data_IF_417525559798
#
_entry.id   IF_417525559798
#
_cell.length_a   1.000
_cell.length_b   1.000
_cell.length_c   1.000
_cell.angle_alpha   90.00
_cell.angle_beta   90.00
_cell.angle_gamma   90.00
#
_symmetry.space_group_name_H-M   'P 1'
#
loop_
_entity.id
_entity.type
_entity.pdbx_description
1 polymer ?
#
# COMPACT_ATOMS: atom_id res chain seq x y z
N UNK A 1 -16.21 6.04 23.11
CA UNK A 1 -15.00 5.05 22.38
C UNK A 1 -13.86 6.60 22.91
N UNK A 2 -12.85 5.76 22.84
CA UNK A 2 -11.28 6.46 23.66
C UNK A 2 -10.75 6.82 22.65
N UNK A 3 -10.59 8.47 22.39
CA UNK A 3 -9.94 8.92 21.01
C UNK A 3 -8.13 7.97 21.84
N UNK A 4 -7.26 7.92 20.68
CA UNK A 4 -5.73 7.30 20.80
C UNK A 4 -4.81 8.68 22.14
N UNK A 5 -5.48 10.01 22.12
CA UNK A 5 -4.92 10.92 22.68
C UNK A 5 -5.03 10.84 24.38
N UNK A 6 -6.11 10.00 24.44
CA UNK A 6 -6.69 9.49 25.77
C UNK A 6 -5.93 8.46 26.39
N UNK A 7 -5.12 7.74 25.81
CA UNK A 7 -4.38 5.93 25.91
C UNK A 7 -3.55 6.59 26.77
N UNK A 8 -2.59 5.93 27.69
CA UNK A 8 -1.32 6.17 28.83
C UNK A 8 -0.24 6.13 27.36
N UNK A 9 0.50 7.42 28.20
CA UNK A 9 1.49 7.89 26.67
C UNK A 9 2.84 6.98 28.07
N UNK A 10 3.64 6.56 26.86
CA UNK A 10 4.52 6.26 27.21
C UNK A 10 5.96 6.09 26.00
N UNK A 11 7.10 7.09 26.27
CA UNK A 11 8.22 7.36 25.42
C UNK A 11 7.27 7.87 24.48
N UNK A 12 6.39 8.88 24.87
CA UNK A 12 6.17 10.12 23.79
C UNK A 12 4.57 9.14 22.84
N UNK A 13 4.20 8.15 22.85
CA UNK A 13 3.55 7.39 22.04
C UNK A 13 2.39 6.78 23.28
N UNK A 14 1.04 6.58 22.40
CA UNK A 14 -0.17 6.36 22.66
C UNK A 14 -0.08 4.97 22.75
N UNK A 15 -0.53 4.69 24.39
CA UNK A 15 -0.47 3.28 24.39
C UNK A 15 -1.54 2.65 24.34
N UNK A 16 -2.70 1.89 23.61
CA UNK A 16 -3.87 1.58 23.69
C UNK A 16 -3.45 -0.05 24.53
N UNK A 17 -4.54 -0.33 25.18
CA UNK A 17 -5.08 -1.17 26.37
C UNK A 17 -5.02 -2.35 25.06
N UNK A 18 -5.01 -3.88 25.62
CA UNK A 18 -4.51 -5.19 24.95
C UNK A 18 -6.11 -4.96 24.53
N UNK A 19 -7.58 -4.75 25.21
CA UNK A 19 -8.51 -4.90 24.86
C UNK A 19 -8.79 -3.77 24.20
N UNK A 20 -8.40 -2.93 23.74
CA UNK A 20 -9.06 -1.75 22.92
C UNK A 20 -9.87 -2.30 21.76
N UNK A 21 -10.88 -2.28 21.16
CA UNK A 21 -11.61 -2.45 19.69
C UNK A 21 -11.12 -2.22 18.80
N UNK A 22 -10.11 -1.53 18.91
CA UNK A 22 -9.77 -0.75 17.43
C UNK A 22 -7.74 -1.22 17.25
N UNK A 23 -7.15 -0.54 18.43
CA UNK A 23 -5.95 -0.64 18.83
C UNK A 23 -5.61 -1.67 19.68
N UNK A 24 -5.89 -2.81 19.79
CA UNK A 24 -5.78 -3.59 20.66
C UNK A 24 -5.78 -4.47 19.87
N UNK A 25 -5.16 -5.75 20.86
CA UNK A 25 -4.26 -7.26 19.83
C UNK A 25 -4.97 -8.06 18.79
N UNK A 26 -4.80 -8.03 18.22
CA UNK A 26 -5.56 -8.59 16.75
C UNK A 26 -6.59 -7.59 16.40
N UNK A 27 -6.40 -6.47 16.30
CA UNK A 27 -7.74 -5.63 15.62
C UNK A 27 -6.98 -4.53 14.65
N UNK A 28 -7.90 -4.14 14.29
CA UNK A 28 -7.57 -3.03 12.65
C UNK A 28 -6.02 -2.76 12.80
N UNK A 29 -6.46 -1.93 14.08
CA UNK A 29 -4.67 -0.88 14.10
C UNK A 29 -3.94 -1.93 14.85
N UNK A 30 -4.03 -3.19 15.54
CA UNK A 30 -2.81 -3.96 15.65
C UNK A 30 -1.24 -3.96 15.38
N UNK A 31 -0.03 -3.83 15.98
CA UNK A 31 0.94 -3.37 15.21
C UNK A 31 1.03 -2.01 15.40
N UNK A 32 0.34 -0.95 15.73
CA UNK A 32 -0.24 0.59 15.02
C UNK A 32 -0.43 1.65 16.01
N UNK A 33 0.77 2.74 16.45
CA UNK A 33 0.23 3.27 17.09
C UNK A 33 0.73 4.82 16.90
N UNK A 34 0.47 5.85 17.34
CA UNK A 34 0.61 7.56 17.36
C UNK A 34 0.92 7.96 18.15
N UNK A 35 1.77 9.32 17.68
CA UNK A 35 2.48 9.70 19.21
C UNK A 35 1.85 10.58 19.76
N UNK A 36 2.22 10.93 21.30
CA UNK A 36 1.32 11.68 22.07
C UNK A 36 0.48 12.57 21.55
N UNK A 37 1.07 13.62 20.18
CA UNK A 37 0.42 15.04 20.07
C UNK A 37 -0.45 14.22 19.04
N UNK A 38 -1.47 13.48 18.92
CA UNK A 38 -2.20 12.50 18.38
C UNK A 38 -2.33 13.67 16.69
N UNK A 39 -1.27 13.87 16.38
CA UNK A 39 -1.54 14.28 14.99
C UNK A 39 -1.69 13.29 13.58
N UNK A 40 -2.41 13.06 12.71
CA UNK A 40 -2.62 12.08 11.90
C UNK A 40 -1.43 11.37 11.31
N UNK A 41 -0.57 12.34 11.41
CA UNK A 41 0.68 11.98 10.51
C UNK A 41 1.79 11.21 11.39
N UNK A 42 1.24 11.41 12.48
CA UNK A 42 2.20 10.43 13.60
C UNK A 42 2.35 9.44 13.86
N UNK A 43 1.16 8.26 12.93
CA UNK A 43 1.63 6.67 12.92
C UNK A 43 2.61 6.60 12.53
N UNK A 44 2.54 4.93 13.46
CA UNK A 44 4.23 4.62 13.37
C UNK A 44 3.87 3.22 13.66
N UNK A 45 4.97 1.42 13.66
CA UNK A 45 4.68 1.07 14.05
C UNK A 45 5.17 1.23 15.62
N UNK A 46 4.02 0.22 16.11
CA UNK A 46 4.32 0.28 17.61
C UNK A 46 5.52 -0.58 18.64
N UNK A 47 6.30 -0.03 18.93
CA UNK A 47 7.36 -1.09 19.75
C UNK A 47 7.28 -1.99 20.60
N UNK A 48 6.00 -2.02 21.30
CA UNK A 48 5.30 -3.42 21.68
C UNK A 48 5.25 -4.54 20.84
N UNK A 49 4.96 -4.39 19.87
CA UNK A 49 4.34 -5.24 19.17
C UNK A 49 5.83 -5.94 17.72
N UNK A 50 7.19 -4.65 17.97
CA UNK A 50 8.06 -5.32 16.62
C UNK A 50 8.49 -6.41 16.14
N UNK A 51 8.95 -7.37 17.16
CA UNK A 51 8.58 -8.76 17.33
C UNK A 51 7.56 -9.53 16.09
N UNK A 52 6.67 -9.01 15.92
CA UNK A 52 5.44 -9.75 15.70
C UNK A 52 5.23 -9.47 14.58
N UNK A 53 6.38 -7.94 13.89
CA UNK A 53 6.26 -7.20 12.16
C UNK A 53 6.58 -8.54 11.63
N UNK A 54 5.74 -9.01 10.49
CA UNK A 54 5.82 -9.84 9.58
C UNK A 54 6.98 -9.12 8.39
N UNK A 55 7.77 -9.94 8.01
CA UNK A 55 8.88 -9.42 6.77
C UNK A 55 7.94 -9.11 5.68
N UNK A 56 8.03 -7.84 5.06
CA UNK A 56 7.92 -7.78 3.62
C UNK A 56 8.08 -7.81 2.22
N UNK A 57 9.77 -8.19 2.35
CA UNK A 57 10.50 -8.97 1.36
C UNK A 57 10.53 -10.04 0.80
N UNK A 58 9.39 -10.97 1.07
CA UNK A 58 9.01 -12.51 0.35
C UNK A 58 8.28 -12.13 -0.70
N UNK A 59 8.38 -12.99 -1.72
CA UNK A 59 8.16 -12.70 -2.90
C UNK A 59 6.53 -13.69 -2.97
N UNK A 60 5.85 -13.09 -3.82
CA UNK A 60 4.70 -14.03 -3.82
C UNK A 60 3.30 -13.27 -3.00
N UNK A 61 2.47 -14.23 -2.73
CA UNK A 61 1.39 -13.61 -1.41
C UNK A 61 1.85 -12.95 -0.14
N UNK A 62 3.21 -13.90 0.28
CA UNK A 62 3.28 -13.69 1.85
C UNK A 62 2.60 -13.56 3.16
N UNK A 63 1.86 -14.85 2.91
CA UNK A 63 0.99 -15.07 4.08
C UNK A 63 -0.81 -14.52 3.45
N UNK A 64 -0.75 -13.70 2.64
CA UNK A 64 -1.99 -12.91 2.34
C UNK A 64 -3.10 -13.74 1.10
N UNK A 65 -4.13 -13.60 1.84
CA UNK A 65 -5.17 -13.96 0.79
C UNK A 65 -5.73 -12.52 0.49
N UNK A 66 -6.02 -12.77 -1.23
CA UNK A 66 -6.94 -11.78 -1.88
C UNK A 66 -8.30 -11.24 -1.19
N UNK A 67 -8.25 -10.07 -1.21
CA UNK A 67 -9.42 -9.20 -0.41
C UNK A 67 -8.67 -9.42 1.48
N UNK A 68 -7.71 -9.59 1.70
CA UNK A 68 -7.02 -9.26 2.64
C UNK A 68 -7.31 -7.63 2.90
N UNK A 69 -7.34 -7.12 3.99
CA UNK A 69 -8.06 -5.31 3.88
C UNK A 69 -7.33 -5.16 5.57
N UNK A 70 -6.49 -3.93 5.29
CA UNK A 70 -5.65 -2.53 6.30
C UNK A 70 -6.31 -1.41 6.63
N UNK A 71 -6.18 -0.91 7.70
CA UNK A 71 -7.09 0.39 7.99
C UNK A 71 -6.16 1.11 7.29
N UNK A 72 -4.92 1.10 7.37
CA UNK A 72 -3.32 1.97 6.71
C UNK A 72 -2.43 1.50 5.85
N UNK A 73 -1.31 2.32 5.56
CA UNK A 73 -0.43 2.24 5.26
C UNK A 73 0.58 1.04 6.48
N UNK A 74 0.30 1.50 7.38
CA UNK A 74 1.26 1.17 9.15
C UNK A 74 0.72 -0.29 9.40
N UNK A 75 -0.68 -0.20 9.07
CA UNK A 75 -1.06 -1.92 9.05
C UNK A 75 -0.71 -2.61 8.25
N UNK A 76 -0.49 -2.36 6.82
CA UNK A 76 -0.17 -2.97 6.03
C UNK A 76 1.54 -3.36 6.25
N UNK A 77 2.16 -2.67 6.42
CA UNK A 77 3.51 -2.62 6.83
C UNK A 77 3.98 -3.76 8.02
N UNK A 78 3.08 -3.71 9.05
CA UNK A 78 3.05 -4.64 9.91
C UNK A 78 2.98 -6.18 9.86
N UNK A 79 1.91 -6.43 9.07
CA UNK A 79 1.67 -7.26 8.21
C UNK A 79 2.49 -7.86 7.54
N UNK A 80 3.26 -7.39 6.66
CA UNK A 80 4.14 -7.50 5.88
C UNK A 80 3.57 -7.67 3.97
N UNK A 81 2.35 -6.54 4.04
CA UNK A 81 1.55 -7.03 2.86
C UNK A 81 2.14 -5.89 1.90
N UNK A 82 2.79 -4.77 2.60
CA UNK A 82 3.54 -4.11 1.85
C UNK A 82 4.75 -3.44 2.52
N UNK A 83 6.03 -3.06 2.27
CA UNK A 83 7.47 -3.29 2.90
C UNK A 83 7.61 -2.04 3.45
N UNK A 84 6.83 -0.46 2.64
CA UNK A 84 7.42 0.70 2.97
C UNK A 84 6.10 1.54 3.67
N UNK A 85 6.47 2.53 4.53
CA UNK A 85 5.36 3.60 5.42
C UNK A 85 4.64 4.50 3.89
N UNK A 86 5.46 5.00 3.43
CA UNK A 86 5.01 6.06 2.36
C UNK A 86 5.55 5.96 0.92
N UNK A 87 6.47 5.07 0.47
CA UNK A 87 6.65 4.85 -1.03
C UNK A 87 5.77 4.01 -1.73
N UNK A 88 5.40 4.25 -2.77
CA UNK A 88 4.36 3.70 -3.61
C UNK A 88 4.97 2.28 -3.78
N UNK A 89 5.94 1.94 -4.12
CA UNK A 89 6.67 0.58 -4.76
C UNK A 89 7.48 0.21 -3.17
N UNK A 90 7.63 -0.95 -2.79
CA UNK A 90 9.07 -1.94 -1.60
C UNK A 90 9.23 -2.96 -2.71
N UNK A 91 10.59 -3.10 -2.77
CA UNK A 91 11.43 -3.97 -3.13
C UNK A 91 13.19 -3.75 -3.27
N UNK A 92 13.75 -4.63 -3.75
CA UNK A 92 15.27 -3.96 -3.41
C UNK A 92 15.85 -4.54 -5.22
N UNK A 93 16.98 -4.13 -5.86
CA UNK A 93 17.42 -4.06 -6.45
C UNK A 93 17.81 -5.80 -7.10
N UNK A 94 17.84 -6.18 -6.23
CA UNK A 94 18.49 -7.94 -6.55
C UNK A 94 17.14 -8.69 -7.23
N UNK A 95 15.94 -8.39 -6.14
CA UNK A 95 14.47 -9.04 -6.17
C UNK A 95 13.43 -8.51 -7.35
N UNK A 96 13.73 -6.95 -7.54
CA UNK A 96 12.19 -6.42 -7.72
C UNK A 96 11.64 -5.63 -6.85
N UNK A 97 10.40 -5.26 -7.36
CA UNK A 97 9.16 -4.91 -6.56
C UNK A 97 8.79 -6.02 -6.23
N UNK A 98 8.75 -6.16 -4.36
CA UNK A 98 7.58 -6.88 -3.65
C UNK A 98 6.30 -6.67 -3.93
N UNK A 99 5.92 -5.37 -3.59
CA UNK A 99 4.60 -5.02 -3.71
C UNK A 99 4.71 -3.03 -4.00
N UNK A 100 3.41 -3.23 -4.31
CA UNK A 100 2.79 -1.68 -4.97
C UNK A 100 1.61 -1.65 -4.68
N UNK A 101 1.46 -0.07 -4.38
CA UNK A 101 0.30 0.56 -3.64
C UNK A 101 -0.48 1.30 -4.80
N UNK A 102 -1.73 1.42 -4.92
CA UNK A 102 -2.42 2.48 -5.98
C UNK A 102 -2.72 3.84 -5.07
N UNK A 103 -2.78 4.79 -4.91
CA UNK A 103 -3.28 5.45 -4.23
C UNK A 103 -3.25 6.80 -4.63
N UNK A 104 -3.77 7.80 -4.65
CA UNK A 104 -4.18 9.51 -4.93
C UNK A 104 -3.06 10.33 -5.61
N UNK A 105 -1.99 9.85 -4.63
CA UNK A 105 -1.02 10.60 -5.21
C UNK A 105 -0.56 11.07 -6.49
N UNK A 106 -0.91 10.25 -7.19
CA UNK A 106 -0.43 10.08 -9.34
C UNK A 106 -1.76 9.96 -9.24
N UNK A 107 -3.21 10.36 -8.81
CA UNK A 107 -4.21 10.44 -9.24
C UNK A 107 -4.23 11.42 -11.05
N UNK A 108 -4.71 10.44 -12.00
CA UNK A 108 -4.20 11.17 -13.66
C UNK A 108 -3.12 10.94 -14.34
N UNK A 109 -2.51 10.06 -13.60
CA UNK A 109 -0.95 9.31 -14.38
C UNK A 109 -1.12 7.67 -14.43
N UNK A 110 -1.78 7.27 -13.32
CA UNK A 110 -2.39 6.00 -13.17
C UNK A 110 -3.44 5.44 -13.98
N UNK A 111 -3.28 4.61 -14.69
CA UNK A 111 -4.48 4.04 -15.11
C UNK A 111 -4.95 2.40 -14.89
N UNK A 112 -6.06 2.25 -13.96
CA UNK A 112 -6.04 1.13 -13.10
C UNK A 112 -7.34 0.30 -14.14
N UNK A 113 -7.36 -0.49 -14.78
CA UNK A 113 -8.75 -1.40 -15.43
C UNK A 113 -8.51 -2.40 -14.44
N UNK A 114 -8.11 -2.87 -13.43
CA UNK A 114 -8.49 -3.78 -12.84
C UNK A 114 -7.50 -4.79 -12.84
N UNK A 115 -7.85 -5.66 -14.05
CA UNK A 115 -6.82 -6.93 -14.22
C UNK A 115 -5.16 -6.27 -15.09
N UNK A 116 -5.72 -5.12 -15.76
CA UNK A 116 -4.49 -4.53 -16.22
C UNK A 116 -4.71 -2.66 -15.28
N UNK A 117 -3.07 -2.68 -15.37
CA UNK A 117 -2.82 -1.74 -14.31
C UNK A 117 -1.94 -0.76 -15.26
N UNK A 118 -1.62 0.41 -16.02
CA UNK A 118 -0.72 1.41 -15.99
C UNK A 118 -0.03 1.89 -15.22
N UNK A 119 1.07 1.84 -14.39
CA UNK A 119 1.40 2.37 -12.92
C UNK A 119 2.64 2.95 -13.39
N UNK A 120 2.25 4.44 -12.97
CA UNK A 120 3.36 5.73 -12.58
C UNK A 120 4.39 5.29 -11.34
N UNK A 121 5.40 5.26 -10.97
CA UNK A 121 6.32 5.25 -10.15
C UNK A 121 6.96 6.67 -9.58
N UNK A 122 7.38 6.69 -8.33
CA UNK A 122 7.72 8.03 -7.63
C UNK A 122 8.31 8.20 -8.62
N UNK A 123 8.49 9.69 -8.51
CA UNK A 123 9.51 10.78 -9.57
C UNK A 123 8.51 10.85 -11.25
N UNK A 124 7.65 10.48 -11.47
CA UNK A 124 7.02 10.93 -12.85
C UNK A 124 6.41 11.71 -12.76
N UNK A 125 5.58 12.41 -11.50
CA UNK A 125 4.80 13.30 -11.14
C UNK A 125 5.86 14.61 -11.50
N UNK A 126 6.63 14.67 -10.24
CA UNK A 126 7.50 15.93 -10.14
C UNK A 126 8.58 16.46 -11.06
N UNK A 127 9.18 14.82 -12.06
CA UNK A 127 10.08 15.51 -13.02
C UNK A 127 9.68 16.96 -13.70
N UNK A 128 10.41 17.62 -14.17
CA UNK A 128 10.58 18.56 -15.15
C UNK A 128 11.24 18.34 -16.55
N UNK A 129 12.33 17.48 -16.23
CA UNK A 129 13.23 16.97 -17.33
C UNK A 129 12.75 16.54 -18.54
N UNK A 130 12.61 17.67 -19.66
CA UNK A 130 12.14 17.07 -20.92
C UNK A 130 12.96 16.15 -21.91
N UNK A 131 13.73 15.78 -21.40
CA UNK A 131 15.15 15.40 -21.63
C UNK A 131 15.32 13.55 -21.01
N UNK A 132 15.20 13.70 -19.84
CA UNK A 132 15.11 12.80 -18.95
C UNK A 132 14.10 11.98 -18.44
N UNK A 133 14.24 10.68 -18.12
CA UNK A 133 13.44 9.95 -17.44
C UNK A 133 14.14 10.26 -15.84
N UNK A 134 13.34 9.95 -14.55
CA UNK A 134 13.29 10.02 -13.42
C UNK A 134 14.34 8.68 -13.22
N UNK A 135 15.22 8.49 -12.38
CA UNK A 135 15.68 7.09 -11.97
C UNK A 135 15.62 7.04 -10.47
N UNK A 136 14.29 6.53 -9.91
CA UNK A 136 14.16 6.44 -8.50
C UNK A 136 14.19 5.03 -8.09
N UNK A 137 15.08 4.34 -7.00
CA UNK A 137 15.05 2.84 -6.80
C UNK A 137 13.46 2.54 -7.15
N UNK A 138 12.26 2.90 -6.87
CA UNK A 138 11.03 2.38 -7.41
C UNK A 138 10.72 2.26 -8.88
N UNK A 139 11.64 3.06 -9.85
CA UNK A 139 11.53 2.48 -11.35
C UNK A 139 12.68 1.61 -11.74
N UNK A 140 13.47 1.15 -10.72
CA UNK A 140 14.90 0.37 -10.91
C UNK A 140 13.97 -1.21 -10.43
N UNK A 141 13.19 -1.21 -9.49
CA UNK A 141 12.49 -2.06 -8.72
C UNK A 141 11.49 -2.83 -9.77
N UNK A 142 10.87 -1.41 -10.26
CA UNK A 142 9.89 -2.21 -11.59
C UNK A 142 10.35 -2.55 -12.71
N UNK A 143 11.72 -2.22 -13.03
CA UNK A 143 12.32 -2.45 -14.33
C UNK A 143 12.99 -3.99 -13.70
N UNK A 144 13.20 -3.87 -12.97
CA UNK A 144 13.98 -5.96 -12.46
C UNK A 144 12.58 -6.67 -12.49
N UNK A 145 11.57 -5.65 -11.78
CA UNK A 145 10.06 -7.11 -12.15
C UNK A 145 9.97 -7.33 -13.65
N UNK A 146 9.86 -6.44 -14.34
CA UNK A 146 9.76 -6.50 -15.90
C UNK A 146 10.73 -7.07 -16.49
N UNK A 147 11.76 -7.48 -15.99
CA UNK A 147 12.90 -8.57 -16.63
C UNK A 147 12.91 -9.87 -15.99
N UNK A 148 12.52 -9.95 -14.41
CA UNK A 148 12.65 -11.27 -14.35
C UNK A 148 10.93 -12.15 -14.48
N UNK A 149 10.25 -11.33 -14.60
CA UNK A 149 9.08 -11.71 -13.91
C UNK A 149 8.16 -11.85 -13.05
N UNK A 150 9.09 -11.64 -11.90
CA UNK A 150 8.70 -11.90 -10.59
C UNK A 150 7.19 -11.42 -10.49
N UNK A 151 6.77 -12.13 -9.11
CA UNK A 151 4.87 -11.56 -8.82
C UNK A 151 4.93 -10.37 -7.68
N UNK A 152 4.75 -9.50 -8.15
CA UNK A 152 4.30 -8.43 -7.35
C UNK A 152 2.87 -8.50 -6.73
N UNK A 153 2.65 -8.14 -5.47
CA UNK A 153 1.28 -7.83 -4.55
C UNK A 153 0.79 -6.26 -4.94
N UNK A 154 -0.64 -6.37 -5.63
CA UNK A 154 -1.08 -5.07 -5.28
C UNK A 154 -1.96 -5.19 -4.57
N UNK A 155 -1.54 -3.60 -3.96
CA UNK A 155 -2.59 -2.93 -2.76
C UNK A 155 -3.80 -1.78 -3.11
N UNK A 156 -4.67 -1.54 -2.86
CA UNK A 156 -5.04 -0.83 -3.78
C UNK A 156 -6.32 0.07 -2.12
N UNK A 157 -5.63 1.35 -2.89
CA UNK A 157 -5.87 2.18 -1.13
C UNK A 157 -7.20 3.07 -1.54
N UNK A 158 -8.15 3.22 -0.86
CA UNK A 158 -9.44 4.19 -0.96
C UNK A 158 -9.04 5.57 -1.78
N UNK A 159 -8.06 5.63 -1.01
CA UNK A 159 -7.46 7.41 -2.07
C UNK A 159 -7.44 7.50 -3.28
N UNK A 160 -6.54 6.07 -4.09
CA UNK A 160 -6.82 6.09 -5.36
C UNK A 160 -8.00 6.34 -6.09
N UNK A 161 -9.53 6.32 -5.52
CA UNK A 161 -10.24 6.16 -6.03
C UNK A 161 -10.64 4.95 -7.05
N UNK A 162 -11.67 5.38 -8.13
CA UNK A 162 -11.98 4.77 -9.45
C UNK A 162 -12.48 3.54 -9.10
N UNK A 163 -13.20 3.19 -9.78
CA UNK A 163 -14.00 1.68 -9.78
C UNK A 163 -13.25 0.60 -9.07
N UNK A 164 -12.20 0.53 -8.81
CA UNK A 164 -11.56 -0.65 -8.11
C UNK A 164 -11.26 -0.79 -6.62
N UNK A 165 -10.62 1.11 -6.74
CA UNK A 165 -10.72 1.26 -4.60
C UNK A 165 -11.24 0.57 -3.86
N UNK A 166 -11.01 0.04 -2.84
CA UNK A 166 -11.99 0.03 -1.82
C UNK A 166 -12.51 1.40 -1.55
N UNK A 167 -13.83 1.22 -0.67
CA UNK A 167 -14.58 2.28 0.25
C UNK A 167 -14.13 2.67 1.24
N UNK A 168 -12.79 2.16 1.84
CA UNK A 168 -11.81 2.60 2.87
C UNK A 168 -10.86 2.03 3.09
N UNK A 169 -10.10 2.33 3.71
CA UNK A 169 -8.72 2.17 4.22
C UNK A 169 -7.75 0.97 2.63
N UNK A 170 -7.39 0.16 3.13
CA UNK A 170 -6.30 -0.43 1.57
C UNK A 170 -6.47 -2.00 1.78
N UNK A 171 -7.36 -2.84 0.53
CA UNK A 171 -7.26 -3.79 0.16
C UNK A 171 -6.24 -4.78 -0.46
N UNK A 172 -5.61 -5.63 -0.54
CA UNK A 172 -4.65 -6.89 -1.29
C UNK A 172 -5.70 -6.82 -2.27
N UNK A 173 -4.95 -7.23 -3.76
CA UNK A 173 -6.18 -7.27 -4.90
C UNK A 173 -5.17 -8.98 -5.34
N UNK A 174 -4.32 -9.16 -4.92
CA UNK A 174 -3.51 -10.55 -5.16
C UNK A 174 -2.52 -10.18 -6.15
N UNK A 175 -1.59 -10.93 -6.87
CA UNK A 175 -0.18 -10.97 -7.43
C UNK A 175 -0.60 -10.37 -9.03
N UNK A 176 0.08 -9.68 -9.31
CA UNK A 176 0.41 -8.99 -10.71
C UNK A 176 2.33 -9.56 -11.23
N UNK A 177 1.81 -9.56 -12.52
CA UNK A 177 3.19 -9.18 -13.30
C UNK A 177 3.33 -8.05 -13.65
N UNK A 178 4.67 -7.92 -13.71
CA UNK A 178 5.33 -6.49 -14.36
C UNK A 178 5.45 -6.83 -15.88
N UNK A 179 4.93 -6.67 -16.97
CA UNK A 179 4.83 -6.70 -18.47
C UNK A 179 5.92 -6.21 -19.07
N UNK A 180 5.87 -4.56 -18.85
CA UNK A 180 6.64 -4.25 -19.68
C UNK A 180 6.82 -2.39 -19.21
N UNK A 181 7.77 -1.86 -19.39
CA UNK A 181 7.84 -0.40 -19.60
C UNK A 181 7.10 0.15 -20.36
N UNK A 182 6.39 0.90 -20.94
CA UNK A 182 5.42 2.01 -21.62
C UNK A 182 6.46 2.41 -22.53
N UNK A 183 5.74 3.28 -23.32
CA UNK A 183 5.99 4.74 -24.31
C UNK A 183 6.58 5.87 -23.16
N UNK A 184 7.57 6.45 -23.56
CA UNK A 184 7.33 7.74 -22.64
C UNK A 184 6.74 8.77 -22.85
N UNK A 185 5.72 9.25 -22.13
CA UNK A 185 4.90 10.67 -21.89
C UNK A 185 5.49 11.61 -21.02
N UNK A 186 4.49 12.88 -21.09
CA UNK A 186 5.29 14.30 -20.70
C UNK A 186 4.25 14.36 -19.52
N UNK A 187 4.40 14.42 -18.45
CA UNK A 187 3.63 15.08 -17.59
C UNK A 187 2.90 16.63 -17.54
N UNK A 188 2.12 17.19 -16.97
CA UNK A 188 1.93 18.53 -16.60
C UNK A 188 2.50 19.64 -16.66
N UNK A 189 3.97 19.01 -16.24
CA UNK A 189 5.19 20.36 -15.72
C UNK A 189 6.27 19.78 -16.70
N UNK A 190 5.99 19.16 -18.06
CA UNK A 190 6.87 19.14 -19.08
C UNK A 190 7.89 18.06 -18.90
N UNK A 191 8.10 17.21 -17.85
CA UNK A 191 9.18 16.31 -17.78
C UNK A 191 8.49 14.61 -17.75
N UNK A 192 9.53 14.51 -18.45
CA UNK A 192 9.39 12.68 -19.24
C UNK A 192 8.72 11.84 -17.70
N UNK A 193 7.91 10.97 -18.15
CA UNK A 193 7.36 9.48 -17.63
C UNK A 193 7.15 8.68 -18.68
N UNK A 194 6.99 7.49 -17.86
CA UNK A 194 6.42 5.96 -18.34
C UNK A 194 5.27 5.94 -17.12
N UNK A 195 4.94 4.23 -17.63
CA UNK A 195 3.79 3.92 -17.16
C UNK A 195 4.58 2.22 -17.23
N UNK A 196 4.20 1.56 -15.79
CA UNK A 196 4.79 0.21 -16.23
C UNK A 196 3.27 -0.52 -16.02
N UNK A 197 2.97 -1.39 -17.23
CA UNK A 197 1.86 -2.18 -17.59
C UNK A 197 2.17 -3.36 -16.32
N UNK A 198 1.07 -3.44 -15.77
CA UNK A 198 1.11 -4.93 -14.70
C UNK A 198 -0.57 -5.76 -15.08
N UNK A 199 -0.31 -7.26 -15.19
CA UNK A 199 -1.15 -7.72 -15.63
C UNK A 199 -1.40 -8.81 -14.35
N UNK A 200 -2.55 -8.60 -13.86
CA UNK A 200 -3.41 -9.92 -12.43
C UNK A 200 -3.11 -10.95 -13.05
N UNK A 201 -1.66 -12.07 -12.03
CA UNK A 201 -1.74 -13.63 -12.48
C UNK A 201 -2.89 -14.62 -12.68
N UNK A 202 -3.50 -15.44 -13.08
CA UNK A 202 -4.29 -16.20 -13.20
C UNK A 202 -3.99 -17.10 -11.92
N UNK A 203 -5.47 -17.75 -11.70
CA UNK A 203 -5.56 -18.79 -10.66
C UNK A 203 -5.88 -18.42 -9.21
N UNK A 204 -5.89 -16.94 -9.59
CA UNK A 204 -6.49 -15.97 -8.20
C UNK A 204 -7.97 -15.69 -8.00
N UNK A 205 -8.35 -15.45 -6.54
CA UNK A 205 -9.88 -15.37 -6.87
C UNK A 205 -10.08 -14.14 -7.83
N UNK A 206 -11.24 -13.97 -8.06
CA UNK A 206 -11.53 -13.02 -9.04
C UNK A 206 -11.84 -11.62 -8.73
N UNK A 207 -11.43 -10.56 -9.39
CA UNK A 207 -11.28 -9.26 -8.68
C UNK A 207 -12.51 -8.94 -8.57
N UNK A 208 -13.65 -9.08 -9.25
CA UNK A 208 -14.86 -8.40 -8.51
C UNK A 208 -15.38 -9.46 -7.55
N UNK A 209 -15.15 -10.72 -6.93
CA UNK A 209 -15.39 -11.06 -5.90
C UNK A 209 -14.75 -10.71 -4.67
N UNK A 210 -13.39 -10.20 -4.89
CA UNK A 210 -12.65 -9.14 -3.98
C UNK A 210 -13.68 -7.73 -3.75
N UNK A 211 -13.25 -7.53 -4.84
CA UNK A 211 -14.27 -6.53 -4.87
C UNK A 211 -15.49 -5.98 -4.15
N UNK A 212 -16.50 -7.24 -3.79
CA UNK A 212 -17.80 -7.89 -3.53
C UNK A 212 -17.40 -7.82 -1.91
N UNK A 213 -16.40 -8.05 -1.38
CA UNK A 213 -16.17 -8.46 -0.16
C UNK A 213 -15.57 -8.38 0.67
N UNK A 214 -14.26 -7.37 -0.13
CA UNK A 214 -13.89 -6.28 0.89
C UNK A 214 -13.98 -4.85 0.81
N UNK A 215 -13.65 -3.95 1.57
CA UNK A 215 -13.99 -4.28 2.86
C UNK A 215 -15.21 -4.74 3.54
N UNK A 216 -15.23 -5.54 4.42
CA UNK A 216 -16.42 -6.09 5.02
C UNK A 216 -16.99 -4.62 6.14
N UNK A 217 -18.26 -5.47 6.50
CA UNK A 217 -19.25 -4.16 6.78
C UNK A 217 -18.41 -3.64 8.80
N UNK A 218 -17.85 -4.95 9.04
CA UNK A 218 -17.00 -5.07 10.49
C UNK A 218 -16.02 -4.05 10.27
N UNK A 219 -15.66 -3.98 9.10
CA UNK A 219 -14.09 -3.13 8.93
C UNK A 219 -14.39 -1.96 8.36
N UNK A 220 -15.22 -1.54 7.79
CA UNK A 220 -15.79 -0.04 7.43
C UNK A 220 -16.35 0.54 8.76
N UNK A 221 -17.39 -0.33 9.73
CA UNK A 221 -17.13 0.12 10.58
C UNK A 221 -16.41 0.42 11.67
N UNK A 222 -15.34 -0.11 12.28
CA UNK A 222 -14.32 -0.12 12.97
C UNK A 222 -13.46 0.84 11.97
N UNK A 223 -13.38 1.15 10.67
CA UNK A 223 -12.20 1.97 10.28
C UNK A 223 -13.22 3.68 10.83
N UNK A 224 -14.40 3.70 10.50
CA UNK A 224 -15.01 4.86 11.17
C UNK A 224 -14.67 5.15 12.77
N UNK A 225 -13.99 4.20 13.66
CA UNK A 225 -13.84 4.51 14.61
C UNK A 225 -12.18 4.92 14.96
N UNK A 226 -11.47 4.49 13.69
CA UNK A 226 -10.01 5.43 13.94
C UNK A 226 -9.97 6.79 13.98
N UNK A 227 -9.45 7.88 15.33
CA UNK A 227 -9.74 8.78 15.25
C UNK A 227 -8.32 9.36 14.69
N UNK A 228 -8.38 10.25 14.07
CA UNK A 228 -7.67 11.04 13.22
C UNK A 228 -7.74 11.92 12.97
#
# INVERSE_FOLDING_TARGET
>A
MTPPTSFPIANGLCQAPLNDPIWGHNRIMHGVTVAASGAPRSMRIDPRYVQQQHPANVIGHNGHTPADWFANRFAALFHGAHGAPRAGVAGSIRDGAHSVVLAGAYRGLDIDQGNVIYYCASGSIENRDPLRLANTPAIRHLRRSAATGQPVRVLRSASGGGAHAPGVGIRYDGLYQVVREGPVRFNARGGRYTRFEMRRMAGQTPLATIQAQSPTPQQVHDFGRIWI
#
